data_IF_890907355064
#
_entry.id   IF_890907355064
#
_cell.length_a   1.000
_cell.length_b   1.000
_cell.length_c   1.000
_cell.angle_alpha   90.00
_cell.angle_beta   90.00
_cell.angle_gamma   90.00
#
_symmetry.space_group_name_H-M   'P 1'
#
loop_
_entity.id
_entity.type
_entity.pdbx_description
1 polymer ?
#
# COMPACT_ATOMS: atom_id res chain seq x y z
N UNK A 1 20.59 -14.56 -33.62
CA UNK A 1 19.21 -14.18 -33.89
C UNK A 1 18.29 -14.72 -32.53
N UNK A 2 18.26 -13.92 -31.77
CA UNK A 2 17.60 -13.49 -30.62
C UNK A 2 16.48 -13.24 -31.08
N UNK A 3 15.18 -13.44 -30.25
CA UNK A 3 14.03 -13.96 -31.07
C UNK A 3 13.10 -12.22 -30.21
N UNK A 4 12.49 -11.79 -31.53
CA UNK A 4 11.75 -10.11 -30.99
C UNK A 4 10.65 -10.39 -29.39
N UNK A 5 10.72 -11.31 -28.96
CA UNK A 5 10.00 -11.25 -27.58
C UNK A 5 10.02 -9.96 -26.28
N UNK A 6 11.43 -9.40 -26.38
CA UNK A 6 11.88 -8.15 -25.65
C UNK A 6 11.25 -7.04 -25.68
N UNK A 7 9.93 -6.67 -26.30
CA UNK A 7 9.65 -5.36 -26.74
C UNK A 7 8.38 -4.99 -25.50
N UNK A 8 7.95 -4.86 -24.67
CA UNK A 8 6.89 -4.62 -23.81
C UNK A 8 7.01 -5.60 -22.30
N UNK A 9 7.73 -5.27 -21.98
CA UNK A 9 7.71 -5.32 -20.70
C UNK A 9 7.24 -4.60 -19.38
N UNK A 10 5.89 -4.18 -19.83
CA UNK A 10 5.32 -3.27 -19.37
C UNK A 10 3.92 -4.17 -18.50
N UNK A 11 3.86 -4.13 -16.87
CA UNK A 11 2.81 -4.61 -16.21
C UNK A 11 1.99 -3.43 -15.73
N UNK A 12 0.48 -3.67 -16.41
CA UNK A 12 0.18 -2.58 -15.87
C UNK A 12 -1.35 -3.52 -15.19
N UNK A 13 -1.52 -2.43 -14.29
CA UNK A 13 -2.38 -2.96 -13.19
C UNK A 13 -3.44 -1.45 -12.50
N UNK A 14 -4.85 -1.83 -12.50
CA UNK A 14 -6.02 -1.28 -12.14
C UNK A 14 -5.81 -0.39 -10.64
N UNK A 15 -5.60 -1.03 -10.04
CA UNK A 15 -5.11 -0.46 -8.44
C UNK A 15 -4.00 -0.84 -7.92
N UNK A 16 -3.13 -0.20 -6.73
CA UNK A 16 -2.34 -0.54 -6.25
C UNK A 16 -2.15 -1.69 -5.33
N UNK A 17 -3.54 -1.74 -4.91
CA UNK A 17 -3.73 -2.61 -3.65
C UNK A 17 -3.49 -4.14 -4.23
N UNK A 18 -3.28 -4.47 -5.43
CA UNK A 18 -3.22 -6.16 -6.30
C UNK A 18 -1.74 -6.70 -6.11
N UNK A 19 -0.68 -5.84 -5.56
CA UNK A 19 0.73 -5.85 -5.35
C UNK A 19 1.01 -5.96 -4.45
N UNK A 20 -0.27 -5.24 -3.38
CA UNK A 20 -0.10 -6.09 -1.47
C UNK A 20 -0.82 -4.75 -0.72
N UNK A 21 -1.25 -5.62 0.43
CA UNK A 21 -1.88 -5.27 1.92
C UNK A 21 -1.52 -4.37 2.48
N UNK A 22 -0.20 -4.17 2.28
CA UNK A 22 1.15 -3.09 2.99
C UNK A 22 1.89 -2.09 2.03
N UNK A 23 1.87 -1.23 2.37
CA UNK A 23 2.67 -0.32 1.30
C UNK A 23 4.42 -1.01 1.63
N UNK A 24 4.91 -1.14 2.16
CA UNK A 24 6.31 -1.90 2.06
C UNK A 24 6.25 -3.05 0.87
N UNK A 25 5.03 -3.79 1.14
CA UNK A 25 5.12 -5.21 -0.27
C UNK A 25 4.90 -4.31 -1.15
N UNK A 26 4.19 -3.61 -1.58
CA UNK A 26 4.30 -2.45 -2.97
C UNK A 26 5.29 -1.73 -3.54
N UNK A 27 6.15 -1.59 -2.52
CA UNK A 27 7.64 -0.81 -2.78
C UNK A 27 8.71 -1.82 -2.97
N UNK A 28 8.39 -2.88 -2.58
CA UNK A 28 9.34 -4.00 -2.44
C UNK A 28 9.40 -5.22 -3.69
N UNK A 29 8.10 -4.87 -4.34
CA UNK A 29 7.23 -5.66 -5.24
C UNK A 29 7.92 -4.44 -6.83
N UNK A 30 7.54 -3.23 -6.32
CA UNK A 30 8.43 -2.11 -7.33
C UNK A 30 9.98 -1.98 -7.84
N UNK A 31 10.68 -2.78 -6.58
CA UNK A 31 12.42 -2.83 -6.82
C UNK A 31 12.75 -3.81 -7.63
N UNK A 32 11.50 -4.84 -7.12
CA UNK A 32 12.19 -6.41 -7.53
C UNK A 32 11.87 -6.22 -9.39
N UNK A 33 10.43 -5.76 -9.74
CA UNK A 33 10.17 -5.48 -10.72
C UNK A 33 11.34 -4.40 -12.21
N UNK A 34 11.93 -3.58 -11.09
CA UNK A 34 12.69 -2.64 -11.66
C UNK A 34 14.05 -3.53 -12.20
N UNK A 35 14.24 -4.17 -11.11
CA UNK A 35 15.94 -5.13 -11.64
C UNK A 35 15.79 -5.74 -12.13
N UNK A 36 14.46 -6.48 -12.71
CA UNK A 36 14.10 -7.41 -13.81
C UNK A 36 13.83 -6.82 -14.82
N UNK A 37 14.17 -5.20 -14.92
CA UNK A 37 13.71 -4.20 -16.59
C UNK A 37 12.11 -4.51 -16.63
N UNK A 38 11.34 -4.79 -15.58
CA UNK A 38 10.05 -4.41 -16.42
C UNK A 38 8.64 -3.20 -15.58
N UNK A 39 8.94 -2.25 -16.74
CA UNK A 39 7.63 -1.39 -15.66
C UNK A 39 6.37 -1.64 -15.39
N UNK A 40 6.02 -1.28 -14.17
CA UNK A 40 5.06 -1.09 -13.45
C UNK A 40 4.28 -0.24 -13.67
N UNK A 41 3.00 -0.18 -14.06
CA UNK A 41 2.24 1.45 -14.25
C UNK A 41 0.78 1.11 -13.70
N UNK A 42 0.45 1.62 -13.15
CA UNK A 42 -0.93 1.63 -12.55
C UNK A 42 -1.36 2.72 -12.72
N UNK A 43 -2.71 2.29 -13.24
CA UNK A 43 -3.88 3.41 -13.70
C UNK A 43 -5.10 4.13 -13.09
N UNK A 44 -5.02 3.46 -11.73
CA UNK A 44 -6.12 4.72 -10.80
C UNK A 44 -4.66 6.22 -10.83
N UNK A 45 -3.41 5.69 -10.68
CA UNK A 45 -2.81 6.65 -10.45
C UNK A 45 -2.47 7.54 -11.95
N UNK A 46 -3.36 7.65 -12.77
CA UNK A 46 -3.33 8.23 -14.25
C UNK A 46 -2.54 7.65 -15.28
N UNK A 47 -2.13 6.30 -14.89
CA UNK A 47 -1.10 5.48 -15.29
C UNK A 47 0.28 5.91 -15.22
N UNK A 48 0.44 6.15 -13.54
CA UNK A 48 1.84 6.89 -13.53
C UNK A 48 3.00 5.14 -13.53
N UNK A 49 4.08 5.14 -14.15
CA UNK A 49 5.39 4.26 -13.92
C UNK A 49 5.58 4.44 -12.84
N UNK A 50 5.46 3.43 -12.18
CA UNK A 50 5.78 3.14 -10.34
C UNK A 50 7.20 2.67 -10.09
N UNK A 51 7.89 2.10 -11.09
CA UNK A 51 9.22 1.65 -11.04
C UNK A 51 10.34 2.93 -11.52
N UNK A 52 9.38 4.01 -12.28
CA UNK A 52 10.49 5.68 -11.90
C UNK A 52 10.65 5.51 -10.95
N UNK A 53 12.40 6.49 -11.15
CA UNK A 53 12.39 7.22 -9.83
C UNK A 53 11.10 8.56 -9.07
N UNK A 54 10.45 9.01 -9.86
CA UNK A 54 9.74 10.15 -9.85
C UNK A 54 8.09 8.92 -8.88
N UNK A 55 8.36 7.92 -9.70
CA UNK A 55 7.40 7.16 -9.47
C UNK A 55 7.19 6.56 -7.89
N UNK A 56 8.32 6.23 -8.01
CA UNK A 56 9.19 5.41 -6.56
C UNK A 56 9.13 6.74 -5.29
N UNK A 57 9.62 7.47 -5.24
CA UNK A 57 9.26 9.04 -4.96
C UNK A 57 7.78 8.91 -4.40
N UNK A 58 6.70 9.19 -5.57
CA UNK A 58 5.59 9.54 -5.30
C UNK A 58 4.51 8.19 -4.28
N UNK A 59 5.03 6.78 -5.14
CA UNK A 59 5.06 5.72 -3.97
C UNK A 59 5.08 5.78 -2.37
N UNK A 60 6.77 6.40 -2.24
CA UNK A 60 7.04 6.67 -1.02
C UNK A 60 6.41 7.38 -0.18
N UNK A 61 6.19 8.61 -0.35
CA UNK A 61 5.28 9.80 0.19
C UNK A 61 3.95 9.24 0.15
N UNK A 62 3.33 8.36 -0.66
CA UNK A 62 1.56 7.86 -0.71
C UNK A 62 1.73 6.95 0.72
N UNK A 63 2.86 6.42 0.54
CA UNK A 63 3.25 5.15 1.49
C UNK A 63 3.52 6.14 3.36
N UNK A 64 4.10 6.84 3.20
CA UNK A 64 4.48 7.85 4.60
C UNK A 64 2.88 8.31 5.48
N UNK A 65 2.28 8.68 4.17
CA UNK A 65 0.78 9.31 4.31
C UNK A 65 -0.27 8.64 5.01
N UNK A 66 -0.26 7.37 4.15
CA UNK A 66 -1.05 6.01 4.67
C UNK A 66 -0.44 5.37 6.25
N UNK A 67 0.57 5.38 6.23
CA UNK A 67 1.62 5.06 7.40
C UNK A 67 0.73 5.82 8.68
N UNK A 68 0.83 7.21 8.49
CA UNK A 68 0.72 8.49 9.36
C UNK A 68 -0.70 8.34 9.76
N UNK A 69 -1.67 8.10 9.03
CA UNK A 69 -3.27 8.59 9.17
C UNK A 69 -3.85 7.24 9.80
N UNK A 70 -2.99 5.94 9.76
CA UNK A 70 -3.17 4.72 10.52
C UNK A 70 -2.82 4.99 12.11
N UNK A 71 -1.57 5.67 12.11
CA UNK A 71 -1.29 5.67 13.37
C UNK A 71 -2.43 6.76 14.31
N UNK A 72 -2.75 7.86 13.80
CA UNK A 72 -3.60 9.23 14.15
C UNK A 72 -5.31 8.28 14.31
N UNK A 73 -5.18 7.28 13.54
CA UNK A 73 -6.33 6.18 13.72
C UNK A 73 -6.16 5.62 15.03
N UNK A 74 -5.45 5.04 15.31
CA UNK A 74 -4.76 4.32 16.39
C UNK A 74 -4.68 4.89 18.05
N UNK A 75 -4.72 6.06 17.92
CA UNK A 75 -4.20 6.99 18.65
C UNK A 75 -5.27 7.62 19.56
N UNK A 76 -6.63 7.79 18.12
CA UNK A 76 -7.99 8.32 18.41
C UNK A 76 -9.10 6.84 19.15
N UNK A 77 -8.24 5.80 18.76
CA UNK A 77 -8.94 4.70 19.52
C UNK A 77 -8.39 4.60 20.67
N UNK A 78 -7.41 4.21 20.97
CA UNK A 78 -6.60 4.20 22.14
C UNK A 78 -7.31 5.32 23.15
N UNK A 79 -7.45 6.74 22.76
CA UNK A 79 -8.48 7.51 23.59
C UNK A 79 -9.73 7.20 23.93
N UNK A 80 -10.40 6.38 22.89
CA UNK A 80 -12.20 6.26 23.12
C UNK A 80 -12.12 5.04 23.86
N UNK A 81 -11.22 4.12 23.63
CA UNK A 81 -10.77 3.11 24.41
C UNK A 81 -10.98 3.73 26.15
N UNK A 82 -9.39 4.32 25.96
CA UNK A 82 -9.80 4.99 27.80
C UNK A 82 -10.33 5.03 28.56
N UNK A 83 -11.66 6.39 27.50
CA UNK A 83 -12.75 6.62 27.80
C UNK A 83 -13.98 5.85 28.30
N UNK A 84 -14.20 4.79 27.08
CA UNK A 84 -14.91 3.65 27.33
C UNK A 84 -14.58 2.81 28.35
N UNK A 85 -13.39 2.39 29.32
CA UNK A 85 -13.18 1.74 30.02
C UNK A 85 -13.80 2.35 31.21
N UNK A 86 -13.09 3.96 31.13
CA UNK A 86 -13.49 4.47 32.31
C UNK A 86 -14.77 4.93 32.87
N UNK A 87 -15.82 5.05 31.63
CA UNK A 87 -17.19 5.01 31.80
C UNK A 87 -17.70 3.79 32.03
N UNK A 88 -17.18 2.80 32.06
CA UNK A 88 -17.95 1.50 32.15
C UNK A 88 -18.12 0.70 31.07
N UNK A 89 -18.26 1.36 29.81
CA UNK A 89 -19.01 0.86 29.28
C UNK A 89 -18.16 -0.08 28.20
N UNK A 90 -17.39 -0.48 28.44
CA UNK A 90 -16.35 -1.35 27.45
C UNK A 90 -17.20 -2.57 27.18
N UNK A 91 -17.53 -3.14 26.14
CA UNK A 91 -17.90 -4.22 25.93
C UNK A 91 -16.74 -5.26 25.98
N UNK A 92 -17.36 -6.11 27.18
CA UNK A 92 -16.89 -7.27 27.16
C UNK A 92 -17.14 -8.08 26.11
N UNK A 93 -16.19 -8.75 25.66
CA UNK A 93 -16.61 -9.87 24.52
C UNK A 93 -17.37 -11.22 25.04
N UNK A 94 -19.08 -10.59 25.24
CA UNK A 94 -19.73 -11.86 25.45
C UNK A 94 -19.89 -12.49 24.59
N UNK A 95 -19.08 -13.77 24.43
CA UNK A 95 -19.60 -15.56 24.17
C UNK A 95 -20.77 -15.63 24.65
N UNK A 96 -21.56 -15.54 23.72
CA UNK A 96 -23.00 -15.86 24.03
C UNK A 96 -22.67 -17.25 23.26
N UNK A 97 -23.56 -18.28 24.15
CA UNK A 97 -22.92 -19.59 24.16
C UNK A 97 -24.00 -19.88 23.22
#
# INVERSE_FOLDING_TARGET
>A
MLPEFLRHSVLRLPIVTVIGRKTHEALEVSEDLKERGVRLVIDQLGGLDVTSAAGEMILTVMAALAKMEREQLKERQTIGIARAKAEGKYPHRSCSH
#
